data_IF_929496566759
#
_entry.id   IF_929496566759
#
_cell.length_a   1.000
_cell.length_b   1.000
_cell.length_c   1.000
_cell.angle_alpha   90.00
_cell.angle_beta   90.00
_cell.angle_gamma   90.00
#
_symmetry.space_group_name_H-M   'P 1'
#
loop_
_entity.id
_entity.type
_entity.pdbx_description
1 polymer ?
#
# COMPACT_ATOMS: atom_id res chain seq x y z
N UNK A 1 -16.41 7.24 4.19
CA UNK A 1 -16.48 6.58 3.40
C UNK A 1 -16.01 5.24 4.73
N UNK A 2 -16.81 3.84 5.18
CA UNK A 2 -16.69 2.90 6.13
C UNK A 2 -15.52 2.16 5.37
N UNK A 3 -14.44 2.23 6.29
CA UNK A 3 -12.83 1.62 6.23
C UNK A 3 -12.72 0.62 7.38
N UNK A 4 -13.75 0.25 7.68
CA UNK A 4 -13.02 -0.65 9.05
C UNK A 4 -12.61 -2.04 8.73
N UNK A 5 -13.68 -2.80 7.23
CA UNK A 5 -13.08 -3.32 6.83
C UNK A 5 -11.60 -4.28 5.84
N UNK A 6 -10.67 -2.77 5.88
CA UNK A 6 -9.83 -3.05 5.25
C UNK A 6 -9.15 -3.50 5.93
N UNK A 7 -7.88 -4.77 6.11
CA UNK A 7 -7.31 -5.30 6.50
C UNK A 7 -6.47 -4.97 7.58
N UNK A 8 -5.73 -3.75 6.99
CA UNK A 8 -4.97 -3.12 8.05
C UNK A 8 -5.46 -2.74 9.18
N UNK A 9 -7.14 -1.62 8.79
CA UNK A 9 -7.25 -1.09 10.10
C UNK A 9 -7.75 -2.08 10.97
N UNK A 10 -8.37 -3.65 10.73
CA UNK A 10 -8.63 -4.54 11.01
C UNK A 10 -7.63 -4.62 12.36
N UNK A 11 -6.08 -5.24 11.92
CA UNK A 11 -5.05 -5.52 12.61
C UNK A 11 -4.73 -4.07 13.57
N UNK A 12 -4.35 -3.18 13.49
CA UNK A 12 -4.52 -2.07 14.19
C UNK A 12 -5.18 -1.69 14.88
N UNK A 13 -6.37 -2.13 14.77
CA UNK A 13 -7.75 -2.05 16.55
C UNK A 13 -7.33 -3.61 16.89
N UNK A 14 -7.11 -4.44 16.65
CA UNK A 14 -6.37 -5.47 17.25
C UNK A 14 -5.75 -5.36 18.25
N UNK A 15 -4.42 -4.94 17.62
CA UNK A 15 -2.45 -5.13 17.82
C UNK A 15 -2.23 -3.55 18.92
N UNK A 16 -2.88 -2.69 18.72
CA UNK A 16 -2.44 -1.35 18.93
C UNK A 16 -3.46 -1.02 19.82
N UNK A 17 -2.95 -0.32 21.29
CA UNK A 17 -3.83 0.41 22.36
C UNK A 17 -4.80 1.46 21.55
N UNK A 18 -5.71 1.89 22.55
CA UNK A 18 -6.73 2.89 21.49
C UNK A 18 -5.93 4.36 21.59
N UNK A 19 -4.86 4.52 22.28
CA UNK A 19 -4.07 6.03 22.49
C UNK A 19 -2.49 5.55 21.66
N UNK A 20 -2.42 4.25 21.02
CA UNK A 20 -1.05 4.55 20.10
C UNK A 20 -1.48 5.33 18.42
N UNK A 21 -2.67 5.88 18.41
CA UNK A 21 -2.67 6.58 17.09
C UNK A 21 -2.79 8.28 17.51
N UNK A 22 -1.42 8.84 17.61
CA UNK A 22 -1.72 10.40 17.36
C UNK A 22 -2.35 11.33 16.67
N UNK A 23 -1.83 10.76 15.33
CA UNK A 23 -2.41 11.65 14.33
C UNK A 23 -2.34 10.69 12.97
N UNK A 24 -3.23 10.72 12.23
CA UNK A 24 -3.52 9.83 10.49
C UNK A 24 -3.77 10.68 9.86
N UNK A 25 -3.27 10.09 8.52
CA UNK A 25 -3.66 10.71 6.90
C UNK A 25 -4.38 9.79 6.39
N UNK A 26 -5.34 9.88 5.42
CA UNK A 26 -5.88 8.99 4.29
C UNK A 26 -5.41 8.96 3.20
N UNK A 27 -3.77 9.35 2.98
CA UNK A 27 -2.71 9.22 2.30
C UNK A 27 -1.38 8.83 2.44
N UNK A 28 -1.11 7.87 1.67
CA UNK A 28 0.53 7.22 1.79
C UNK A 28 1.45 8.22 1.61
N UNK A 29 1.32 9.15 0.84
CA UNK A 29 2.24 9.85 0.48
C UNK A 29 1.99 11.29 1.64
N UNK A 30 1.20 11.59 2.09
CA UNK A 30 1.49 12.18 3.42
C UNK A 30 1.60 11.68 5.13
N UNK A 31 1.63 10.41 5.02
CA UNK A 31 2.14 9.33 5.92
C UNK A 31 3.37 9.59 5.89
N UNK A 32 3.94 9.16 5.13
CA UNK A 32 5.15 9.16 4.66
C UNK A 32 5.98 10.60 4.89
N UNK A 33 5.68 11.72 4.99
CA UNK A 33 6.37 12.71 4.66
C UNK A 33 6.18 12.88 6.02
N UNK A 34 5.22 12.55 7.22
CA UNK A 34 4.91 12.51 8.62
C UNK A 34 6.21 11.96 9.33
N UNK A 35 6.45 10.58 8.92
CA UNK A 35 7.18 9.93 9.59
C UNK A 35 8.69 10.26 9.18
N UNK A 36 8.94 11.33 7.92
CA UNK A 36 10.58 11.31 7.45
C UNK A 36 10.37 12.54 8.27
N UNK A 37 9.74 13.38 8.81
CA UNK A 37 9.92 14.32 9.77
C UNK A 37 10.04 14.50 10.58
N UNK A 38 9.78 13.03 11.45
CA UNK A 38 9.86 12.25 12.89
C UNK A 38 8.99 12.86 13.42
N UNK A 39 7.42 12.98 13.25
CA UNK A 39 6.68 12.83 13.43
C UNK A 39 6.35 11.53 14.32
N UNK A 40 6.71 10.15 14.04
CA UNK A 40 6.54 9.10 14.53
C UNK A 40 6.89 8.13 13.91
N UNK A 41 6.35 6.80 14.39
CA UNK A 41 6.24 5.43 13.28
C UNK A 41 4.87 5.10 13.18
N UNK A 42 5.07 5.19 11.47
CA UNK A 42 3.80 4.65 11.18
C UNK A 42 3.77 3.40 9.59
N UNK A 43 3.06 3.18 9.14
CA UNK A 43 2.85 1.69 8.10
C UNK A 43 2.85 2.68 7.18
N UNK A 44 3.84 2.28 6.07
CA UNK A 44 3.68 2.35 4.69
C UNK A 44 4.06 1.08 3.59
N UNK A 45 3.36 1.63 2.51
CA UNK A 45 3.80 0.56 1.47
C UNK A 45 5.25 0.08 1.04
N UNK A 46 5.69 -0.51 1.21
CA UNK A 46 7.33 -0.91 0.76
C UNK A 46 7.51 -0.31 -0.67
N UNK A 47 6.65 0.23 -1.81
CA UNK A 47 7.06 0.70 -3.21
C UNK A 47 7.10 2.29 -2.34
N UNK A 48 6.78 2.53 -1.58
CA UNK A 48 6.79 4.29 -0.89
C UNK A 48 8.17 4.07 -0.07
N UNK A 49 8.10 3.06 0.73
CA UNK A 49 8.77 3.17 2.31
C UNK A 49 10.22 2.63 1.83
N UNK A 50 10.45 1.36 1.01
CA UNK A 50 12.09 0.66 0.79
C UNK A 50 12.94 1.88 -0.05
N UNK A 51 12.60 2.57 -1.38
CA UNK A 51 12.82 3.57 -1.91
C UNK A 51 14.01 4.86 -0.89
N UNK A 52 13.58 5.11 0.68
CA UNK A 52 13.85 5.78 0.70
C UNK A 52 14.80 5.84 1.82
N UNK A 53 16.09 6.76 1.92
CA UNK A 53 17.01 6.60 2.46
C UNK A 53 17.36 6.85 4.23
N UNK A 54 16.15 7.94 4.24
CA UNK A 54 16.19 8.39 5.67
C UNK A 54 14.91 7.91 6.26
N UNK A 55 14.73 6.55 6.09
CA UNK A 55 13.41 6.13 6.82
C UNK A 55 14.21 4.82 7.18
N UNK A 56 14.04 3.78 8.05
CA UNK A 56 14.57 2.36 9.04
C UNK A 56 13.15 1.68 9.13
N UNK A 57 13.23 0.66 8.18
CA UNK A 57 11.90 -0.24 8.33
C UNK A 57 12.15 -1.19 9.43
N UNK A 58 10.77 -1.06 10.22
CA UNK A 58 11.41 -2.25 11.70
C UNK A 58 10.89 -3.17 11.46
N UNK A 59 9.74 -3.33 10.74
CA UNK A 59 8.98 -4.42 10.67
C UNK A 59 8.09 -4.55 9.74
N UNK A 60 7.78 -5.98 9.00
CA UNK A 60 6.88 -6.14 8.03
C UNK A 60 5.67 -6.86 8.65
N UNK A 61 4.47 -6.54 8.33
CA UNK A 61 2.93 -6.46 9.16
C UNK A 61 2.76 -8.32 8.01
N UNK A 62 2.13 -9.33 8.88
CA UNK A 62 1.84 -10.40 8.69
C UNK A 62 0.62 -10.15 7.48
N UNK A 63 0.85 -11.50 6.50
CA UNK A 63 -0.15 -11.44 5.26
C UNK A 63 -1.42 -11.16 4.92
N UNK A 64 -1.99 -11.31 6.33
CA UNK A 64 -3.21 -10.84 6.60
C UNK A 64 -4.10 -9.70 6.42
N UNK A 65 -2.55 -8.86 6.58
CA UNK A 65 -3.12 -6.96 6.78
C UNK A 65 -2.76 -6.56 5.68
N UNK A 66 -1.88 -7.57 4.39
CA UNK A 66 -1.79 -6.83 3.30
C UNK A 66 -3.55 -5.82 2.65
N UNK A 67 -2.76 -5.58 1.94
CA UNK A 67 -3.88 -5.29 0.45
C UNK A 67 -3.43 -5.65 -1.06
N UNK A 68 -4.80 -6.12 -1.26
CA UNK A 68 -4.32 -6.91 -2.70
C UNK A 68 -4.89 -5.78 -3.81
N UNK A 69 -4.01 -5.93 -4.86
CA UNK A 69 -3.75 -4.74 -6.21
C UNK A 69 -4.77 -5.24 -7.45
N UNK A 70 -5.73 -4.56 -7.57
CA UNK A 70 -6.79 -4.93 -8.35
C UNK A 70 -6.29 -4.40 -10.05
N UNK A 71 -5.89 -4.64 -11.25
CA UNK A 71 -5.95 -4.16 -12.58
C UNK A 71 -7.46 -4.38 -12.93
N UNK A 72 -7.91 -3.47 -12.99
CA UNK A 72 -9.66 -3.41 -13.94
C UNK A 72 -9.33 -3.08 -15.67
N UNK A 73 -10.44 -3.06 -16.40
CA UNK A 73 -10.60 -2.27 -17.15
C UNK A 73 -11.80 -2.68 -17.96
N UNK A 74 -12.91 -1.82 -18.67
CA UNK A 74 -14.45 -2.24 -19.04
C UNK A 74 -13.73 -3.40 -19.87
N UNK A 75 -15.30 -4.13 -19.63
CA UNK A 75 -15.41 -5.06 -20.58
C UNK A 75 -15.46 -4.66 -21.80
N UNK A 76 -16.30 -3.50 -21.93
CA UNK A 76 -16.09 -3.19 -23.90
C UNK A 76 -14.49 -3.41 -24.58
N UNK A 77 -13.90 -2.38 -23.26
CA UNK A 77 -12.42 -1.72 -23.80
C UNK A 77 -11.41 -2.83 -23.81
N UNK A 78 -11.65 -4.14 -23.31
CA UNK A 78 -10.59 -5.24 -22.72
C UNK A 78 -9.99 -6.23 -24.06
N UNK A 79 -10.90 -5.74 -25.20
CA UNK A 79 -10.72 -6.43 -26.79
C UNK A 79 -10.04 -5.41 -27.39
N UNK A 80 -10.01 -4.58 -27.26
CA UNK A 80 -9.22 -3.37 -28.23
C UNK A 80 -7.78 -3.81 -28.33
N UNK A 81 -7.22 -3.78 -28.99
CA UNK A 81 -5.91 -3.81 -28.95
C UNK A 81 -4.62 -2.92 -28.49
N UNK A 82 -4.55 -1.87 -28.25
CA UNK A 82 -4.26 -0.87 -27.75
C UNK A 82 -4.42 -1.23 -26.11
N UNK A 83 -5.60 -1.54 -25.93
CA UNK A 83 -6.26 -1.35 -24.43
C UNK A 83 -5.29 -2.79 -23.79
N UNK A 84 -5.38 -4.23 -24.37
CA UNK A 84 -4.55 -5.34 -24.73
C UNK A 84 -2.96 -5.34 -24.40
N UNK A 85 -2.34 -4.37 -25.33
CA UNK A 85 -0.87 -4.42 -25.13
C UNK A 85 -0.81 -3.44 -23.81
N UNK A 86 -0.86 -2.51 -23.79
CA UNK A 86 -1.14 -1.57 -22.59
C UNK A 86 -1.06 -2.46 -21.14
N UNK A 87 -2.36 -3.16 -20.74
CA UNK A 87 -2.22 -4.03 -19.87
C UNK A 87 -1.76 -5.09 -19.81
N UNK A 88 -0.74 -5.76 -20.79
CA UNK A 88 -0.07 -6.40 -20.84
C UNK A 88 1.77 -5.92 -20.16
N UNK A 89 1.59 -4.71 -21.07
CA UNK A 89 2.60 -4.00 -20.29
C UNK A 89 2.91 -3.70 -18.76
N UNK A 90 1.52 -3.46 -18.35
CA UNK A 90 1.77 -2.81 -16.66
C UNK A 90 2.01 -4.53 -16.15
N UNK A 91 1.19 -5.36 -16.34
CA UNK A 91 1.40 -6.75 -16.02
C UNK A 91 2.49 -6.92 -15.63
N UNK A 92 3.62 -7.12 -16.88
CA UNK A 92 4.98 -7.36 -16.93
C UNK A 92 5.58 -6.70 -16.38
N UNK A 93 5.65 -5.33 -16.02
CA UNK A 93 5.86 -4.05 -14.82
C UNK A 93 5.76 -4.65 -13.27
N UNK A 94 4.94 -4.82 -12.83
CA UNK A 94 4.36 -4.87 -12.02
C UNK A 94 4.60 -6.42 -11.02
N UNK A 95 4.32 -7.11 -12.20
CA UNK A 95 4.91 -8.99 -11.90
C UNK A 95 6.85 -8.78 -11.48
N UNK A 96 7.09 -8.05 -11.98
CA UNK A 96 8.79 -7.86 -11.53
C UNK A 96 9.19 -7.40 -10.56
N UNK A 97 7.95 -6.64 -9.75
CA UNK A 97 8.44 -5.89 -8.82
C UNK A 97 7.22 -6.43 -7.68
N UNK A 98 6.84 -7.39 -7.72
CA UNK A 98 6.00 -8.16 -6.94
C UNK A 98 6.03 -8.35 -5.62
N UNK A 99 7.37 -7.94 -5.25
CA UNK A 99 7.99 -8.35 -3.53
C UNK A 99 7.84 -6.75 -2.98
N UNK A 100 7.76 -5.83 -3.94
CA UNK A 100 6.93 -4.56 -3.33
C UNK A 100 5.39 -4.15 -3.23
N UNK A 101 5.14 -4.86 -3.92
CA UNK A 101 3.47 -5.03 -3.80
C UNK A 101 2.44 -5.96 -2.59
N UNK A 102 3.12 -7.22 -2.53
CA UNK A 102 2.78 -7.85 -1.85
C UNK A 102 4.11 -8.18 -0.60
N UNK A 103 3.43 -8.03 0.64
CA UNK A 103 4.34 -7.89 1.45
C UNK A 103 4.42 -9.13 2.31
#
# INVERSE_FOLDING_TARGET
>A
ADFAHQPFNKWHKTHLPSNAAFDSADRFTVMHQMIRQGLGVGLLPHYLGDDDADLLALFTLPEEANKELWMLTHPDLRNVARIRKLMEFVRKKITLKKHLLTS
#
